data_IF_791385281830
#
_entry.id   IF_791385281830
#
_cell.length_a   1.000
_cell.length_b   1.000
_cell.length_c   1.000
_cell.angle_alpha   90.00
_cell.angle_beta   90.00
_cell.angle_gamma   90.00
#
_symmetry.space_group_name_H-M   'P 1'
#
loop_
_entity.id
_entity.type
_entity.pdbx_description
1 polymer ?
#
# COMPACT_ATOMS: atom_id res chain seq x y z
N UNK A 1 -17.38 -0.35 41.53
CA UNK A 1 -16.80 1.19 40.78
C UNK A 1 -17.05 0.50 39.33
N UNK A 2 -18.43 0.32 38.78
CA UNK A 2 -18.46 -0.15 36.86
C UNK A 2 -18.30 1.71 36.01
N UNK A 3 -16.70 1.18 35.65
CA UNK A 3 -16.44 2.02 34.29
C UNK A 3 -17.30 1.64 33.52
N UNK A 4 -18.06 2.47 32.86
CA UNK A 4 -18.86 2.71 31.88
C UNK A 4 -18.08 3.21 30.59
N UNK A 5 -18.26 2.07 29.89
CA UNK A 5 -17.64 1.93 28.50
C UNK A 5 -18.61 3.29 27.35
N UNK A 6 -17.83 4.49 27.28
CA UNK A 6 -18.96 5.62 26.26
C UNK A 6 -18.79 5.15 24.79
N UNK A 7 -19.86 4.13 24.50
CA UNK A 7 -20.06 4.20 22.72
C UNK A 7 -20.23 5.89 22.19
N UNK A 8 -19.14 5.93 21.24
CA UNK A 8 -19.18 7.33 20.47
C UNK A 8 -20.56 7.13 19.36
N UNK A 9 -21.41 8.29 19.20
CA UNK A 9 -22.31 8.42 18.52
C UNK A 9 -22.42 8.59 17.28
N UNK A 10 -23.30 8.19 16.43
CA UNK A 10 -22.93 7.96 14.18
C UNK A 10 -22.91 9.23 14.29
N UNK A 11 -22.70 10.37 14.26
CA UNK A 11 -22.96 11.88 14.62
C UNK A 11 -21.15 12.24 14.39
N UNK A 12 -20.54 11.47 15.30
CA UNK A 12 -18.74 12.10 15.66
C UNK A 12 -17.93 11.32 14.82
N UNK A 13 -18.22 10.30 14.24
CA UNK A 13 -17.71 9.40 13.35
C UNK A 13 -17.44 9.99 12.30
N UNK A 14 -18.56 10.96 11.40
CA UNK A 14 -18.64 11.38 10.21
C UNK A 14 -17.88 12.64 10.30
N UNK A 15 -17.83 13.07 11.22
CA UNK A 15 -16.83 14.51 11.63
C UNK A 15 -15.02 14.17 11.25
N UNK A 16 -15.00 12.62 11.67
CA UNK A 16 -13.48 12.02 12.17
C UNK A 16 -13.43 11.47 10.40
N UNK A 17 -13.88 11.28 9.55
CA UNK A 17 -14.09 10.96 7.95
C UNK A 17 -13.60 12.09 7.31
N UNK A 18 -14.07 13.38 7.51
CA UNK A 18 -13.96 14.82 6.93
C UNK A 18 -11.98 15.35 7.34
N UNK A 19 -11.58 14.27 8.23
CA UNK A 19 -10.32 14.88 8.50
C UNK A 19 -9.18 13.97 7.99
N UNK A 20 -9.37 13.26 7.56
CA UNK A 20 -8.93 12.09 6.31
C UNK A 20 -8.59 12.90 4.79
N UNK A 21 -7.13 12.65 4.62
CA UNK A 21 -7.04 13.68 2.92
C UNK A 21 -7.90 12.43 2.28
N UNK A 22 -8.52 12.88 0.50
CA UNK A 22 -8.19 11.91 -0.08
C UNK A 22 -7.63 11.20 -0.46
N UNK A 23 -8.38 10.08 -0.28
CA UNK A 23 -7.75 8.55 -0.92
C UNK A 23 -8.34 7.73 -1.65
N UNK A 24 -7.69 7.09 -2.46
CA UNK A 24 -8.49 5.58 -3.57
C UNK A 24 -7.68 4.38 -3.57
N UNK A 25 -8.26 3.84 -2.62
CA UNK A 25 -7.83 2.33 -2.19
C UNK A 25 -7.75 1.25 -3.43
N UNK A 26 -8.67 1.80 -4.24
CA UNK A 26 -9.10 0.99 -5.57
C UNK A 26 -7.82 1.39 -6.58
N UNK A 27 -7.61 3.38 -6.56
CA UNK A 27 -6.68 3.47 -7.59
C UNK A 27 -5.23 2.78 -7.50
N UNK A 28 -5.29 2.74 -6.12
CA UNK A 28 -3.29 1.80 -5.08
C UNK A 28 -3.37 0.45 -5.38
N UNK A 29 -4.77 -0.32 -5.52
CA UNK A 29 -4.57 -1.57 -6.07
C UNK A 29 -4.41 -1.38 -7.54
N UNK A 30 -5.04 -0.62 -8.16
CA UNK A 30 -4.89 -0.93 -9.90
C UNK A 30 -3.77 -0.27 -10.29
N UNK A 31 -2.61 0.06 -9.63
CA UNK A 31 -1.33 1.00 -9.97
C UNK A 31 -0.33 -0.40 -9.65
N UNK A 32 -0.41 -1.06 -8.24
CA UNK A 32 0.05 -2.06 -8.12
C UNK A 32 -0.24 -3.53 -8.94
N UNK A 33 -1.19 -3.62 -8.86
CA UNK A 33 -1.64 -4.89 -10.03
C UNK A 33 -1.32 -4.68 -11.37
N UNK A 34 -1.45 -3.49 -11.82
CA UNK A 34 -1.13 -3.18 -12.96
C UNK A 34 0.65 -2.95 -13.54
N UNK A 35 1.29 -2.70 -12.55
CA UNK A 35 2.82 -2.75 -12.23
C UNK A 35 3.30 -4.93 -12.19
N UNK A 36 2.74 -5.50 -11.61
CA UNK A 36 2.61 -6.77 -11.39
C UNK A 36 2.48 -7.86 -12.97
N UNK A 37 1.66 -7.25 -13.69
CA UNK A 37 1.40 -7.61 -14.66
C UNK A 37 1.96 -7.15 -16.22
N UNK A 38 2.41 -6.01 -15.80
CA UNK A 38 3.75 -4.96 -16.79
C UNK A 38 4.97 -4.69 -16.38
N UNK A 39 5.78 -5.29 -16.12
CA UNK A 39 6.79 -4.51 -15.23
C UNK A 39 7.91 -3.69 -16.17
N UNK A 40 7.39 -4.06 -17.60
CA UNK A 40 8.36 -2.70 -18.39
C UNK A 40 7.90 -1.56 -18.25
N UNK A 41 6.21 -1.21 -17.84
CA UNK A 41 5.99 0.08 -17.83
C UNK A 41 6.30 1.07 -16.17
N UNK A 42 7.69 0.14 -15.47
CA UNK A 42 8.23 0.01 -14.39
C UNK A 42 8.70 1.51 -14.38
N UNK A 43 9.88 1.86 -15.39
CA UNK A 43 10.70 3.17 -15.15
C UNK A 43 9.92 4.70 -15.81
N UNK A 44 8.61 4.14 -16.11
CA UNK A 44 7.78 5.22 -16.54
C UNK A 44 6.88 5.88 -15.17
N UNK A 45 6.33 4.45 -14.43
CA UNK A 45 5.62 4.90 -13.45
C UNK A 45 6.45 5.56 -12.15
N UNK A 46 7.75 4.76 -11.91
CA UNK A 46 8.72 5.52 -10.76
C UNK A 46 9.11 6.88 -11.14
N UNK A 47 8.94 7.42 -12.51
CA UNK A 47 9.28 9.24 -12.68
C UNK A 47 8.30 10.15 -12.43
N UNK A 48 6.63 9.34 -11.86
CA UNK A 48 5.64 10.09 -11.33
C UNK A 48 5.07 9.38 -9.93
N UNK A 49 5.86 8.66 -9.30
CA UNK A 49 4.73 8.00 -8.37
C UNK A 49 6.20 7.25 -7.15
N UNK A 50 5.81 7.93 -6.32
CA UNK A 50 6.68 7.22 -5.05
C UNK A 50 5.95 6.73 -3.87
N UNK A 51 6.79 6.19 -3.45
CA UNK A 51 6.31 4.86 -2.10
C UNK A 51 5.19 6.08 -1.43
N UNK A 52 5.70 7.24 -1.24
CA UNK A 52 5.01 8.06 -0.09
C UNK A 52 3.82 8.11 -0.49
N UNK A 53 3.44 8.23 -1.96
CA UNK A 53 2.04 8.75 -2.52
C UNK A 53 1.09 7.61 -2.25
N UNK A 54 1.26 6.28 -1.53
CA UNK A 54 0.18 5.45 -1.45
C UNK A 54 0.07 5.59 0.23
N UNK A 55 -1.55 5.76 0.05
CA UNK A 55 -1.75 6.04 1.14
C UNK A 55 -1.90 4.41 2.77
N UNK A 56 -2.17 3.46 1.94
CA UNK A 56 -1.95 2.92 2.80
C UNK A 56 -0.88 2.49 2.96
N UNK A 57 0.02 2.09 4.20
CA UNK A 57 1.30 1.53 5.01
C UNK A 57 2.31 -0.10 4.44
N UNK A 58 0.73 -0.78 3.70
CA UNK A 58 1.38 -2.02 3.17
C UNK A 58 1.30 -1.57 1.76
N UNK A 59 0.57 -1.04 1.37
CA UNK A 59 1.11 -0.84 -0.44
C UNK A 59 1.78 0.33 -0.64
N UNK A 60 2.66 1.41 0.63
CA UNK A 60 4.17 1.89 0.71
C UNK A 60 4.68 1.07 0.53
N UNK A 61 4.98 -0.12 1.11
CA UNK A 61 5.64 -1.33 1.56
C UNK A 61 5.80 -2.45 0.59
N UNK A 62 4.90 -2.64 -0.63
CA UNK A 62 5.23 -3.71 -1.93
C UNK A 62 5.54 -2.58 -2.77
N UNK A 63 5.16 -1.49 -2.85
CA UNK A 63 5.73 -0.54 -4.03
C UNK A 63 7.64 -0.60 -3.62
N UNK A 64 7.88 -0.21 -2.64
CA UNK A 64 9.20 0.14 -2.05
C UNK A 64 9.74 -1.14 -2.16
N UNK A 65 8.97 -2.48 -2.46
CA UNK A 65 9.64 -3.60 -2.69
C UNK A 65 10.00 -4.09 -4.31
N UNK A 66 9.00 -3.68 -5.05
CA UNK A 66 8.71 -3.43 -6.10
C UNK A 66 9.81 -2.80 -6.75
N UNK A 67 10.46 -1.34 -6.25
CA UNK A 67 11.20 -0.60 -6.35
C UNK A 67 12.99 -1.21 -6.56
N UNK A 68 13.23 -2.05 -5.62
CA UNK A 68 14.13 -2.83 -4.94
C UNK A 68 14.14 -4.06 -5.93
N UNK A 69 12.97 -4.49 -6.47
CA UNK A 69 13.45 -5.35 -7.09
C UNK A 69 13.66 -4.70 -8.58
N UNK A 70 12.94 -3.74 -8.79
CA UNK A 70 13.02 -2.87 -10.70
C UNK A 70 14.75 -2.63 -10.47
N UNK A 71 15.09 -1.92 -9.33
CA UNK A 71 16.43 -1.68 -9.47
C UNK A 71 17.65 -2.67 -9.98
N UNK A 72 17.07 -3.46 -9.40
CA UNK A 72 17.94 -5.00 -10.03
C UNK A 72 17.43 -5.71 -11.20
N UNK A 73 16.78 -5.35 -11.70
CA UNK A 73 16.11 -5.88 -13.28
C UNK A 73 15.19 -7.25 -12.78
N UNK A 74 15.05 -7.60 -11.70
CA UNK A 74 14.49 -8.39 -11.51
C UNK A 74 12.82 -8.35 -11.20
N UNK A 75 12.17 -9.62 -11.88
CA UNK A 75 10.68 -9.60 -11.85
C UNK A 75 10.33 -9.19 -10.60
N UNK A 76 8.79 -8.81 -10.71
CA UNK A 76 8.08 -8.59 -9.33
C UNK A 76 6.32 -8.60 -9.31
N UNK A 77 6.65 -9.51 -10.09
CA UNK A 77 5.11 -10.34 -10.10
C UNK A 77 4.39 -10.80 -8.13
N UNK A 78 3.51 -11.22 -8.25
CA UNK A 78 2.44 -11.76 -6.71
C UNK A 78 3.93 -12.89 -5.94
N UNK A 79 3.99 -13.48 -7.16
CA UNK A 79 4.69 -14.48 -6.26
C UNK A 79 6.23 -13.95 -5.72
N UNK A 80 6.60 -13.56 -6.54
CA UNK A 80 8.29 -13.03 -6.42
C UNK A 80 8.13 -11.68 -5.43
N UNK A 81 7.42 -11.10 -5.37
CA UNK A 81 7.04 -10.02 -3.90
C UNK A 81 6.87 -10.58 -2.32
N UNK A 82 5.42 -11.89 -2.86
CA UNK A 82 5.71 -12.54 -1.70
C UNK A 82 6.52 -13.26 -0.75
N UNK A 83 7.69 -13.70 -1.70
CA UNK A 83 8.90 -14.33 -1.14
C UNK A 83 9.65 -12.89 -0.71
N UNK A 84 9.92 -12.01 -1.41
CA UNK A 84 10.71 -10.72 -0.95
C UNK A 84 9.96 -10.72 0.13
N UNK A 85 8.84 -10.27 0.09
CA UNK A 85 8.41 -9.46 1.43
C UNK A 85 8.82 -10.60 2.72
N UNK A 86 8.65 -11.87 2.39
CA UNK A 86 8.86 -13.19 3.60
C UNK A 86 10.26 -12.60 4.69
N UNK A 87 10.91 -12.77 3.33
CA UNK A 87 12.61 -12.71 2.94
C UNK A 87 13.08 -11.17 4.18
N UNK A 88 12.70 -10.31 4.22
CA UNK A 88 12.47 -8.97 4.51
C UNK A 88 12.30 -8.84 6.29
N UNK A 89 11.46 -9.96 6.36
CA UNK A 89 10.93 -10.07 7.98
C UNK A 89 9.02 -9.40 7.70
N UNK A 90 8.51 -8.54 6.65
CA UNK A 90 7.26 -7.64 6.79
C UNK A 90 6.12 -8.83 6.75
N UNK A 91 6.09 -9.76 5.99
CA UNK A 91 4.91 -10.62 5.67
C UNK A 91 5.03 -11.75 7.25
N UNK A 92 4.23 -11.27 8.19
CA UNK A 92 3.69 -12.27 8.92
C UNK A 92 2.78 -13.10 8.86
N UNK A 93 3.18 -14.08 8.97
CA UNK A 93 2.12 -15.03 8.64
C UNK A 93 0.29 -15.71 9.20
#
# INVERSE_FOLDING_TARGET
>A
MSTTKKTKSAKDQKVDELKVPPHSIEAEQSVLGGLMLDNISWDKVIELVKEDDFYRPNHRLIFKTMETLGRRNQPFDVLTLAEALKNVGELES
#
